data_IF_588456824876
#
_entry.id   IF_588456824876
#
_cell.length_a   1.000
_cell.length_b   1.000
_cell.length_c   1.000
_cell.angle_alpha   90.00
_cell.angle_beta   90.00
_cell.angle_gamma   90.00
#
_symmetry.space_group_name_H-M   'P 1'
#
loop_
_entity.id
_entity.type
_entity.pdbx_description
1 polymer ?
#
# COMPACT_ATOMS: atom_id res chain seq x y z
N UNK A 1 24.13 12.22 -6.16
CA UNK A 1 23.10 11.88 -7.14
C UNK A 1 21.98 12.65 -7.36
N UNK A 2 21.61 12.83 -8.04
CA UNK A 2 20.61 14.09 -9.43
C UNK A 2 19.52 14.04 -8.81
N UNK A 3 18.86 13.41 -7.53
CA UNK A 3 17.63 13.65 -6.62
C UNK A 3 18.19 14.16 -5.28
N UNK A 4 17.03 14.95 -5.17
CA UNK A 4 16.88 15.24 -3.31
C UNK A 4 15.41 14.75 -2.98
N UNK A 5 15.27 14.59 -1.86
CA UNK A 5 14.23 13.83 -1.42
C UNK A 5 13.63 13.74 -0.10
N UNK A 6 12.42 13.92 0.86
CA UNK A 6 12.25 14.67 2.17
C UNK A 6 11.29 13.09 2.60
N UNK A 7 10.56 12.37 3.61
CA UNK A 7 9.43 12.26 3.83
C UNK A 7 8.43 12.86 3.97
N UNK A 8 7.35 12.94 3.28
CA UNK A 8 6.22 13.72 3.60
C UNK A 8 5.11 12.87 4.35
N UNK A 9 4.97 11.91 3.93
CA UNK A 9 3.57 11.19 4.60
C UNK A 9 4.03 9.77 5.21
N UNK A 10 3.68 9.66 6.67
CA UNK A 10 3.62 8.06 6.98
C UNK A 10 2.04 7.35 7.10
N UNK A 11 2.04 6.29 5.91
CA UNK A 11 1.11 5.66 5.61
C UNK A 11 1.29 4.22 6.35
N UNK A 12 0.01 4.21 6.99
CA UNK A 12 -0.32 2.70 7.43
C UNK A 12 -0.77 2.23 6.19
N UNK A 13 0.23 0.68 6.15
CA UNK A 13 -0.52 -0.22 5.16
C UNK A 13 -0.52 -2.00 5.29
N UNK A 14 -1.91 -2.02 4.64
CA UNK A 14 -2.96 -2.96 5.26
C UNK A 14 -2.88 -3.95 4.10
N UNK A 15 -2.78 -5.31 4.77
CA UNK A 15 -2.73 -6.36 3.98
C UNK A 15 -4.98 -6.39 4.28
N UNK A 16 -5.42 -6.52 2.99
CA UNK A 16 -6.13 -7.20 2.87
C UNK A 16 -7.25 -8.45 2.91
N UNK A 17 -8.23 -9.49 3.62
CA UNK A 17 -8.12 -10.25 3.26
C UNK A 17 -9.99 -10.40 3.02
N UNK A 18 -10.34 -11.56 2.30
CA UNK A 18 -12.11 -11.71 2.51
C UNK A 18 -12.61 -11.66 3.76
N UNK A 19 -13.85 -11.52 3.11
CA UNK A 19 -14.37 -11.41 4.70
C UNK A 19 -15.00 -12.31 5.54
N UNK A 20 -15.65 -13.76 4.76
CA UNK A 20 -15.13 -14.76 4.83
C UNK A 20 -14.39 -15.78 5.50
N UNK A 21 -13.02 -15.02 5.25
CA UNK A 21 -11.28 -15.72 5.78
C UNK A 21 -11.29 -15.59 7.37
N UNK A 22 -11.14 -17.17 8.10
CA UNK A 22 -11.00 -17.03 9.49
C UNK A 22 -10.18 -16.11 10.24
N UNK A 23 -10.90 -15.85 11.15
CA UNK A 23 -9.68 -14.59 11.91
C UNK A 23 -8.58 -14.99 12.15
N UNK A 24 -7.43 -14.06 12.42
CA UNK A 24 -6.04 -14.19 12.29
C UNK A 24 -5.91 -12.85 12.91
N UNK A 25 -4.45 -13.36 13.49
CA UNK A 25 -4.07 -11.76 14.74
C UNK A 25 -2.79 -11.26 13.84
N UNK A 26 -2.00 -12.06 13.12
CA UNK A 26 -1.03 -11.86 12.02
C UNK A 26 -1.05 -12.08 10.56
N UNK A 27 -0.23 -11.41 9.99
CA UNK A 27 0.25 -11.56 8.44
C UNK A 27 0.62 -13.34 8.76
N UNK A 28 1.69 -13.68 9.16
CA UNK A 28 2.20 -15.32 9.16
C UNK A 28 1.24 -16.32 9.93
N UNK A 29 -0.44 -15.68 10.14
CA UNK A 29 -1.19 -16.76 10.58
C UNK A 29 -2.16 -16.88 8.61
N UNK A 30 -1.84 -16.03 8.17
CA UNK A 30 -2.55 -15.99 6.88
C UNK A 30 -2.29 -17.04 6.06
N UNK A 31 -3.30 -18.16 5.36
CA UNK A 31 -2.85 -18.90 4.40
C UNK A 31 -3.16 -19.27 3.11
N UNK A 32 -3.71 -17.48 2.94
CA UNK A 32 -4.17 -17.76 1.44
C UNK A 32 -2.62 -17.60 0.66
N UNK A 33 -2.16 -17.91 -0.42
CA UNK A 33 -1.00 -18.04 -0.87
C UNK A 33 -1.50 -17.50 -2.84
N UNK A 34 -2.31 -16.44 -2.71
CA UNK A 34 -2.31 -15.64 -3.89
C UNK A 34 -3.01 -14.51 -3.34
N UNK A 35 -1.86 -13.37 -4.19
CA UNK A 35 -1.90 -11.86 -3.72
C UNK A 35 -2.48 -11.26 -5.31
N UNK A 36 -2.99 -10.59 -4.76
CA UNK A 36 -3.73 -9.04 -6.11
C UNK A 36 -2.71 -8.10 -5.51
N UNK A 37 -2.37 -7.66 -6.73
CA UNK A 37 -1.39 -6.91 -6.25
C UNK A 37 -0.75 -5.58 -7.39
N UNK A 38 0.16 -4.64 -7.60
CA UNK A 38 0.32 -3.94 -8.83
C UNK A 38 1.59 -4.63 -9.19
N UNK A 39 1.88 -4.26 -10.39
CA UNK A 39 2.95 -5.17 -11.36
C UNK A 39 4.41 -5.02 -10.44
N UNK A 40 5.61 -5.66 -11.01
CA UNK A 40 6.58 -5.73 -9.94
C UNK A 40 7.73 -4.23 -9.89
N UNK A 41 8.73 -4.11 -8.85
CA UNK A 41 8.41 -2.77 -8.97
C UNK A 41 7.83 -2.40 -7.56
N UNK A 42 6.49 -2.51 -7.63
CA UNK A 42 5.99 -1.81 -6.16
C UNK A 42 6.63 -2.28 -4.95
N UNK A 43 6.62 -1.02 -4.43
CA UNK A 43 7.51 -1.35 -2.67
C UNK A 43 6.04 -2.35 -2.05
N UNK A 44 5.09 -1.46 -2.13
CA UNK A 44 3.79 -2.33 -1.22
C UNK A 44 3.59 -3.57 -1.76
N UNK A 45 3.72 -4.29 -2.94
CA UNK A 45 3.45 -5.56 -2.93
C UNK A 45 5.01 -6.21 -2.63
N UNK A 46 5.89 -5.49 -2.50
CA UNK A 46 7.44 -6.47 -2.28
C UNK A 46 7.01 -6.68 -1.23
N UNK A 47 6.83 -5.72 -0.25
CA UNK A 47 6.12 -5.92 1.50
C UNK A 47 5.61 -7.02 1.37
N UNK A 48 4.55 -7.52 0.95
CA UNK A 48 3.59 -8.31 0.92
C UNK A 48 4.01 -9.90 0.50
N UNK A 49 4.70 -9.92 -0.49
CA UNK A 49 5.67 -10.85 -1.05
C UNK A 49 6.06 -11.57 0.12
N UNK A 50 7.25 -10.25 0.73
CA UNK A 50 8.59 -10.41 2.10
C UNK A 50 7.45 -11.38 3.28
N UNK A 51 6.04 -11.11 3.39
CA UNK A 51 5.96 -10.93 4.65
C UNK A 51 5.00 -12.61 4.23
N UNK A 52 4.06 -12.95 3.58
CA UNK A 52 3.53 -13.71 2.92
C UNK A 52 4.23 -14.97 2.84
N UNK A 53 5.65 -14.97 2.47
CA UNK A 53 6.64 -15.88 1.83
C UNK A 53 6.27 -16.71 0.32
N UNK A 54 7.50 -17.74 0.20
CA UNK A 54 6.99 -18.56 -0.83
C UNK A 54 6.44 -19.50 -0.77
N UNK A 55 6.14 -20.32 -1.47
CA UNK A 55 5.40 -20.07 -2.43
C UNK A 55 4.28 -18.94 -2.85
N UNK A 56 4.12 -18.21 -3.43
CA UNK A 56 3.18 -17.35 -3.79
C UNK A 56 2.46 -16.90 -5.47
N UNK A 57 1.35 -17.20 -5.69
CA UNK A 57 1.14 -16.64 -7.00
C UNK A 57 0.82 -15.05 -6.45
N UNK A 58 1.22 -14.40 -8.25
CA UNK A 58 0.61 -12.84 -7.78
C UNK A 58 -0.38 -12.62 -9.14
N UNK A 59 -1.45 -11.98 -8.68
CA UNK A 59 -2.62 -11.59 -9.91
C UNK A 59 -2.01 -10.23 -9.92
N UNK A 60 -1.63 -9.46 -11.01
CA UNK A 60 -1.20 -8.55 -10.94
C UNK A 60 -2.32 -7.83 -12.04
N UNK A 61 -2.73 -6.19 -10.81
CA UNK A 61 -3.47 -5.90 -11.42
C UNK A 61 -3.42 -4.05 -11.04
N UNK A 62 -4.40 -3.07 -11.96
CA UNK A 62 -3.90 -2.12 -12.88
C UNK A 62 -4.83 -0.72 -11.36
N UNK A 63 -5.43 -1.02 -10.30
CA UNK A 63 -5.93 -0.15 -9.34
C UNK A 63 -6.55 -0.58 -8.50
N UNK A 64 -6.39 -0.03 -7.42
CA UNK A 64 -6.73 -0.37 -5.67
C UNK A 64 -8.60 -1.00 -5.76
N UNK A 65 -9.26 -0.67 -7.09
CA UNK A 65 -10.87 -1.19 -6.53
C UNK A 65 -10.14 -2.65 -7.45
N UNK A 66 -9.53 -3.09 -8.53
CA UNK A 66 -9.71 -4.07 -8.59
C UNK A 66 -8.73 -5.22 -8.24
N UNK A 67 -7.79 -4.45 -6.90
CA UNK A 67 -7.02 -5.40 -5.96
C UNK A 67 -8.23 -5.85 -4.86
N UNK A 68 -9.04 -4.94 -4.46
CA UNK A 68 -10.84 -4.76 -3.89
C UNK A 68 -11.47 -6.45 -4.26
N UNK A 69 -12.03 -6.17 -5.70
CA UNK A 69 -12.54 -6.31 -6.19
C UNK A 69 -12.11 -7.69 -6.39
N UNK A 70 -11.07 -8.51 -6.44
CA UNK A 70 -10.03 -9.35 -6.35
C UNK A 70 -10.34 -10.32 -5.19
N UNK A 71 -10.05 -9.42 -3.78
CA UNK A 71 -9.74 -10.08 -2.26
C UNK A 71 -11.54 -10.31 -2.07
N UNK A 72 -12.81 -9.10 -2.53
CA UNK A 72 -14.02 -9.91 -2.49
C UNK A 72 -14.26 -11.26 -3.14
N UNK A 73 -13.68 -11.17 -4.19
CA UNK A 73 -14.25 -12.72 -4.98
C UNK A 73 -13.38 -13.94 -4.01
N UNK A 74 -12.94 -13.62 -3.21
CA UNK A 74 -12.48 -14.79 -2.12
C UNK A 74 -10.99 -15.74 -1.65
N UNK A 75 -10.82 -15.54 -3.12
CA UNK A 75 -8.98 -16.29 -3.43
C UNK A 75 -8.48 -15.79 -3.12
N UNK A 76 -7.77 -14.97 -2.81
CA UNK A 76 -6.80 -13.69 -2.54
C UNK A 76 -6.79 -12.64 -1.39
N UNK A 77 -5.71 -12.41 -1.36
CA UNK A 77 -5.19 -11.26 -0.24
C UNK A 77 -4.51 -10.12 -1.55
N UNK A 78 -4.90 -8.61 -1.01
CA UNK A 78 -4.38 -7.61 -1.24
C UNK A 78 -3.64 -6.56 -0.44
N UNK A 79 -2.66 -5.68 -1.06
CA UNK A 79 -2.49 -4.61 -0.22
C UNK A 79 -2.41 -3.51 -0.90
N UNK A 80 -2.97 -2.37 0.38
CA UNK A 80 -2.92 -1.08 0.27
C UNK A 80 -2.77 -0.22 1.64
N UNK A 81 -2.59 0.78 1.21
CA UNK A 81 -2.77 1.86 2.35
C UNK A 81 -4.23 2.15 3.18
N UNK A 82 -3.70 2.16 4.78
CA UNK A 82 -5.14 2.64 5.16
C UNK A 82 -5.93 3.77 5.06
N UNK A 83 -5.50 4.98 4.52
CA UNK A 83 -6.05 6.02 3.51
C UNK A 83 -6.58 5.79 2.19
N UNK A 84 -6.09 4.57 1.66
CA UNK A 84 -6.86 4.62 0.55
C UNK A 84 -8.26 3.89 0.71
N UNK A 85 -8.26 2.60 1.80
CA UNK A 85 -9.33 1.72 1.74
C UNK A 85 -10.08 3.05 2.66
N UNK A 86 -10.66 3.83 3.04
CA UNK A 86 -11.01 4.82 4.30
C UNK A 86 -11.85 5.57 2.85
N UNK A 87 -10.87 6.02 1.75
CA UNK A 87 -11.56 7.06 0.27
C UNK A 87 -12.81 5.84 -0.56
N UNK A 88 -11.82 4.54 -0.92
CA UNK A 88 -13.00 3.48 -1.65
C UNK A 88 -14.37 3.48 -1.30
N UNK A 89 -15.04 3.26 -0.07
CA UNK A 89 -15.88 2.80 0.49
C UNK A 89 -15.91 1.21 0.58
N UNK A 90 -15.56 0.44 1.12
CA UNK A 90 -15.75 -1.19 0.69
C UNK A 90 -16.91 -2.21 0.74
N UNK A 91 -16.74 -2.76 0.18
CA UNK A 91 -17.40 -4.08 0.73
C UNK A 91 -16.93 -4.66 2.12
N UNK A 92 -17.32 -5.84 2.69
CA UNK A 92 -17.10 -6.09 4.12
C UNK A 92 -16.21 -7.01 3.80
N UNK A 93 -14.65 -6.68 4.15
CA UNK A 93 -13.61 -7.26 4.48
C UNK A 93 -12.96 -7.32 5.45
N UNK A 94 -11.58 -7.76 5.81
CA UNK A 94 -11.12 -7.90 6.87
C UNK A 94 -9.90 -6.84 6.91
N UNK A 95 -9.06 -6.33 7.21
CA UNK A 95 -7.54 -6.17 7.11
C UNK A 95 -6.70 -6.32 8.74
N UNK A 96 -5.56 -6.61 8.08
CA UNK A 96 -4.20 -6.81 8.95
C UNK A 96 -3.36 -5.89 9.01
N UNK A 97 -2.36 -5.41 9.76
CA UNK A 97 -1.43 -4.02 9.81
C UNK A 97 -0.29 -4.98 9.03
N UNK A 98 0.24 -4.20 8.45
CA UNK A 98 1.65 -4.77 7.65
C UNK A 98 2.52 -4.44 7.42
N UNK A 99 2.63 -2.83 7.57
CA UNK A 99 4.07 -1.84 8.01
C UNK A 99 4.10 -0.24 8.11
N UNK A 100 4.43 -0.29 8.16
CA UNK A 100 4.40 1.50 8.11
C UNK A 100 5.31 1.50 7.18
N UNK A 101 4.99 3.13 6.14
CA UNK A 101 5.76 3.25 4.79
C UNK A 101 5.62 4.88 4.80
N UNK A 102 6.93 5.05 4.30
CA UNK A 102 7.04 7.02 4.15
C UNK A 102 6.83 6.95 2.59
N UNK A 103 5.47 7.51 2.59
CA UNK A 103 5.45 8.57 1.11
C UNK A 103 6.35 9.71 1.47
N UNK A 104 7.40 9.77 0.42
CA UNK A 104 8.44 10.54 -0.25
C UNK A 104 8.41 11.40 -1.20
N UNK A 105 8.47 13.04 -0.98
CA UNK A 105 8.53 13.96 -1.77
C UNK A 105 9.68 13.94 -2.70
N UNK A 106 10.21 13.76 -3.49
CA UNK A 106 11.50 13.65 -4.32
C UNK A 106 11.46 14.94 -5.72
N UNK A 107 12.69 15.23 -6.07
CA UNK A 107 12.53 16.27 -6.93
C UNK A 107 13.67 16.28 -7.62
N UNK A 108 14.57 17.05 -8.35
CA UNK A 108 15.47 17.32 -9.05
C UNK A 108 16.35 18.28 -8.46
N UNK A 109 17.58 17.57 -8.11
CA UNK A 109 18.87 18.35 -7.61
C UNK A 109 18.75 19.89 -8.31
N UNK A 110 18.87 21.10 -7.36
CA UNK A 110 18.91 22.34 -8.23
C UNK A 110 17.45 22.78 -8.64
N UNK A 111 16.11 22.16 -8.28
CA UNK A 111 15.61 22.32 -8.28
C UNK A 111 14.98 23.25 -7.35
N UNK A 112 13.99 24.45 -7.62
CA UNK A 112 13.83 25.29 -6.27
C UNK A 112 13.23 26.55 -7.00
N UNK A 113 12.02 26.47 -7.50
CA UNK A 113 10.97 27.68 -7.61
C UNK A 113 10.67 28.26 -6.85
N UNK A 114 10.32 29.62 -6.61
CA UNK A 114 9.69 30.00 -4.97
C UNK A 114 8.33 29.31 -5.04
N UNK A 115 7.26 28.97 -6.36
CA UNK A 115 6.37 27.83 -6.34
C UNK A 115 6.44 26.71 -5.70
N UNK A 116 7.23 26.07 -5.91
CA UNK A 116 8.05 24.76 -5.82
C UNK A 116 8.30 24.57 -4.03
N UNK A 117 8.73 25.69 -3.77
CA UNK A 117 9.51 25.86 -2.07
C UNK A 117 7.92 25.88 -1.21
N UNK A 118 7.15 26.85 -2.05
CA UNK A 118 5.63 27.50 -1.12
C UNK A 118 4.82 26.11 -0.74
N UNK A 119 4.70 25.22 -2.04
CA UNK A 119 3.93 24.09 -2.30
C UNK A 119 4.25 22.90 -1.22
N UNK A 120 5.70 22.44 -1.23
CA UNK A 120 6.68 21.96 -0.39
C UNK A 120 6.41 22.52 1.00
N UNK A 121 6.15 23.70 1.06
CA UNK A 121 6.41 23.74 2.91
C UNK A 121 4.60 23.89 3.82
N UNK A 122 3.83 24.03 2.57
CA UNK A 122 2.27 23.55 2.64
C UNK A 122 1.92 22.07 3.00
N UNK A 123 2.49 21.20 2.18
CA UNK A 123 2.34 19.83 2.09
C UNK A 123 2.54 19.30 3.34
N UNK A 124 4.18 19.44 4.31
CA UNK A 124 4.90 19.43 5.22
C UNK A 124 3.48 19.30 6.32
N UNK A 125 3.05 20.14 6.24
CA UNK A 125 1.78 20.78 7.56
C UNK A 125 0.44 19.85 6.95
N UNK A 126 0.27 19.34 6.12
CA UNK A 126 -0.96 18.22 5.80
C UNK A 126 -0.63 17.11 6.13
N UNK A 127 0.51 16.32 6.82
CA UNK A 127 0.28 15.12 7.43
C UNK A 127 0.63 14.94 8.49
N UNK A 128 0.26 16.36 9.36
CA UNK A 128 0.23 16.16 10.47
C UNK A 128 -1.26 15.99 10.91
#
# INVERSE_FOLDING_TARGET
SGLRGEPLFREELLMILPAEHPPVHDVAEVRLRTLAGFARGCTYRQLAEDSLGTPLTVQEVGSYHAILACVAAGACVGVLPRSVLQLLGTPPLRSLPLAEVDTWLVWREGYATAAFERWRGVLGQAGD
#
